data_IF_651112464771
#
_entry.id   IF_651112464771
#
_cell.length_a   1.000
_cell.length_b   1.000
_cell.length_c   1.000
_cell.angle_alpha   90.00
_cell.angle_beta   90.00
_cell.angle_gamma   90.00
#
_symmetry.space_group_name_H-M   'P 1'
#
loop_
_entity.id
_entity.type
_entity.pdbx_description
1 polymer ?
#
# COMPACT_ATOMS: atom_id res chain seq x y z
N UNK A 1 -4.18 -24.65 -2.82
CA UNK A 1 -3.48 -23.03 -3.75
C UNK A 1 -2.66 -22.95 -2.91
N UNK A 2 -1.02 -22.47 -3.64
CA UNK A 2 -0.35 -21.93 -2.49
C UNK A 2 -0.26 -20.50 -2.98
N UNK A 3 -0.82 -19.47 -1.98
CA UNK A 3 -1.29 -18.29 -2.10
C UNK A 3 1.04 -17.80 -2.23
N UNK A 4 1.52 -17.07 -3.78
CA UNK A 4 3.15 -16.57 -3.98
C UNK A 4 2.43 -15.31 -3.35
N UNK A 5 3.39 -14.63 -2.11
CA UNK A 5 3.79 -13.90 -1.41
C UNK A 5 4.67 -13.47 -2.49
N UNK A 6 4.77 -12.60 -3.19
CA UNK A 6 5.72 -11.81 -3.67
C UNK A 6 6.44 -11.01 -2.72
N UNK A 7 7.07 -11.48 -1.89
CA UNK A 7 8.23 -10.23 -1.24
C UNK A 7 9.40 -9.97 -2.15
N UNK A 8 8.88 -8.44 -2.52
CA UNK A 8 9.81 -7.47 -2.76
C UNK A 8 9.90 -6.54 -1.79
N UNK A 9 10.66 -6.77 -0.85
CA UNK A 9 10.82 -5.44 -0.37
C UNK A 9 12.12 -4.42 -1.12
N UNK A 10 11.47 -4.18 -1.84
CA UNK A 10 12.37 -2.89 -3.01
C UNK A 10 12.86 -1.88 -1.74
N UNK A 11 13.73 -1.79 -1.38
CA UNK A 11 14.49 -0.77 -1.00
C UNK A 11 15.20 -0.13 -2.28
N UNK A 12 14.23 0.26 -3.23
CA UNK A 12 14.72 1.21 -4.27
C UNK A 12 15.32 2.34 -3.75
N UNK A 13 16.77 2.44 -3.42
CA UNK A 13 17.70 3.23 -3.15
C UNK A 13 17.80 3.85 -4.29
N UNK A 14 17.17 4.89 -4.70
CA UNK A 14 17.07 5.35 -6.08
C UNK A 14 17.23 6.75 -5.88
N UNK A 15 18.52 6.86 -5.20
CA UNK A 15 19.26 8.00 -5.26
C UNK A 15 19.06 9.09 -4.19
N UNK A 16 18.35 9.36 -3.39
CA UNK A 16 18.11 10.45 -2.65
C UNK A 16 18.07 9.18 -1.13
N UNK A 17 18.82 10.19 -0.27
CA UNK A 17 19.34 9.78 1.47
C UNK A 17 17.70 9.94 2.31
N UNK A 18 16.84 8.99 1.95
CA UNK A 18 16.01 8.73 2.88
C UNK A 18 16.83 8.09 4.27
N UNK A 19 16.19 9.83 5.33
CA UNK A 19 16.79 9.54 6.64
C UNK A 19 16.25 8.29 7.40
N UNK A 20 17.04 7.61 7.16
CA UNK A 20 17.01 5.77 7.49
C UNK A 20 16.77 5.11 8.75
N UNK A 21 16.30 6.53 9.50
CA UNK A 21 15.78 5.92 10.96
C UNK A 21 14.27 5.97 11.12
N UNK A 22 13.77 6.95 9.72
CA UNK A 22 12.06 6.68 9.73
C UNK A 22 11.78 5.66 9.12
N UNK A 23 11.98 4.71 8.28
CA UNK A 23 12.48 3.48 7.26
C UNK A 23 11.61 2.77 7.75
N UNK A 24 10.31 2.12 7.53
CA UNK A 24 9.60 0.84 8.87
C UNK A 24 10.15 -0.32 8.07
N UNK A 25 10.45 -0.37 6.75
CA UNK A 25 9.68 -1.38 6.02
C UNK A 25 9.11 -0.64 4.58
N UNK A 26 9.11 -1.71 3.39
CA UNK A 26 8.05 -1.66 2.32
C UNK A 26 6.90 -2.80 2.47
N UNK A 27 6.09 -2.46 1.66
CA UNK A 27 4.58 -2.98 1.79
C UNK A 27 4.54 -4.21 1.13
N UNK A 28 3.62 -5.23 1.64
CA UNK A 28 3.93 -6.53 1.44
C UNK A 28 2.70 -6.33 0.78
N UNK A 29 2.73 -6.62 -0.73
CA UNK A 29 2.07 -6.86 -1.53
C UNK A 29 1.04 -8.50 -1.72
N UNK A 30 -0.45 -8.53 -1.98
CA UNK A 30 -0.43 -9.92 -2.06
C UNK A 30 -1.65 -9.96 -3.39
N UNK A 31 -1.37 -10.72 -3.82
CA UNK A 31 -2.23 -11.37 -5.19
C UNK A 31 -1.77 -10.35 -5.93
N UNK A 32 -0.61 -9.89 -6.75
CA UNK A 32 -0.03 -9.35 -7.69
C UNK A 32 -0.50 -7.56 -7.80
N UNK A 33 0.25 -6.61 -7.08
CA UNK A 33 -0.44 -5.32 -7.16
C UNK A 33 0.94 -4.40 -6.87
N UNK A 34 1.73 -4.84 -7.50
CA UNK A 34 3.08 -4.14 -7.33
C UNK A 34 3.39 -3.11 -8.59
N UNK A 35 2.77 -1.51 -9.22
CA UNK A 35 3.75 -1.14 -9.79
C UNK A 35 5.14 -0.89 -9.85
N UNK A 36 6.30 -1.13 -10.82
CA UNK A 36 7.50 -1.38 -10.78
C UNK A 36 7.82 0.14 -10.89
N UNK A 37 7.32 1.50 -11.12
CA UNK A 37 7.61 2.65 -11.90
C UNK A 37 7.23 3.32 -10.86
N UNK A 38 6.66 2.94 -9.39
CA UNK A 38 6.53 3.73 -8.11
C UNK A 38 7.02 3.11 -6.95
N UNK A 39 7.10 3.72 -6.30
CA UNK A 39 7.94 3.05 -4.72
C UNK A 39 6.96 3.26 -3.88
N UNK A 40 6.79 1.96 -3.00
CA UNK A 40 5.81 1.74 -1.63
C UNK A 40 6.61 1.07 -0.45
N UNK A 41 5.95 2.42 0.05
CA UNK A 41 6.83 2.84 1.57
C UNK A 41 6.20 3.00 3.08
N UNK A 42 6.49 2.52 4.05
CA UNK A 42 6.41 3.34 5.16
C UNK A 42 6.90 4.04 6.35
N UNK A 43 6.96 4.88 6.57
CA UNK A 43 7.47 5.78 6.96
C UNK A 43 6.84 6.36 8.33
N UNK A 44 7.63 6.43 9.38
CA UNK A 44 7.17 6.58 10.96
C UNK A 44 7.64 7.78 11.43
N UNK A 45 6.82 8.54 11.91
CA UNK A 45 7.30 9.65 12.44
C UNK A 45 6.77 9.81 14.27
N UNK A 46 7.41 9.27 14.87
CA UNK A 46 7.13 9.63 16.71
C UNK A 46 6.15 8.19 16.61
N UNK A 47 4.50 9.02 16.89
CA UNK A 47 3.24 8.02 16.82
C UNK A 47 2.83 7.96 15.48
N UNK A 48 2.95 8.62 14.40
CA UNK A 48 2.83 9.02 12.68
C UNK A 48 2.74 8.03 12.13
N UNK A 49 2.66 7.37 11.33
CA UNK A 49 2.64 6.55 10.26
C UNK A 49 2.21 6.90 9.23
N UNK A 50 3.20 6.78 7.91
CA UNK A 50 2.49 7.56 6.90
C UNK A 50 3.09 6.25 6.21
N UNK A 51 1.91 5.91 4.90
CA UNK A 51 1.82 5.01 3.88
C UNK A 51 1.96 5.89 2.43
N UNK A 52 3.00 5.46 1.95
CA UNK A 52 3.12 5.71 0.92
C UNK A 52 2.95 4.23 -0.33
N UNK A 53 1.66 4.22 -0.95
CA UNK A 53 1.61 2.80 -1.99
C UNK A 53 1.10 2.73 -3.47
N UNK A 54 1.90 2.38 -4.00
CA UNK A 54 1.57 2.24 -5.74
C UNK A 54 1.22 1.09 -5.79
N UNK A 55 -0.16 0.45 -6.25
CA UNK A 55 -0.96 -0.27 -6.91
C UNK A 55 -0.92 -0.46 -8.34
N UNK A 56 -0.86 -1.55 -8.78
CA UNK A 56 -1.16 -1.94 -10.63
C UNK A 56 -1.92 -3.34 -10.51
N UNK A 57 -2.82 -2.88 -10.90
CA UNK A 57 -3.44 -4.04 -11.56
C UNK A 57 -3.36 -5.03 -12.69
N UNK A 58 -3.05 -6.13 -12.54
CA UNK A 58 -2.68 -7.38 -13.09
C UNK A 58 -4.04 -7.95 -13.92
N UNK A 59 -4.80 -7.88 -12.67
CA UNK A 59 -6.40 -8.41 -13.48
C UNK A 59 -7.53 -7.61 -12.32
N UNK A 60 -8.30 -8.22 -12.86
CA UNK A 60 -9.89 -7.35 -12.27
C UNK A 60 -9.84 -7.54 -10.94
N UNK A 61 -9.94 -6.77 -10.03
CA UNK A 61 -9.60 -7.21 -8.43
C UNK A 61 -10.84 -6.54 -7.60
N UNK A 62 -11.41 -7.12 -6.96
CA UNK A 62 -12.85 -6.86 -6.39
C UNK A 62 -12.95 -7.58 -4.84
N UNK A 63 -13.28 -6.88 -3.93
CA UNK A 63 -12.72 -7.09 -2.61
C UNK A 63 -11.99 -7.86 -2.07
N UNK A 64 -10.64 -7.69 -3.13
CA UNK A 64 -9.45 -8.64 -2.45
C UNK A 64 -8.22 -7.34 -1.50
N UNK A 65 -7.51 -8.67 -0.82
CA UNK A 65 -6.53 -8.20 0.17
C UNK A 65 -5.19 -7.59 -1.21
N UNK A 66 -4.89 -5.96 -1.07
CA UNK A 66 -4.00 -5.56 -1.86
C UNK A 66 -2.52 -5.71 -1.28
N UNK A 67 -2.29 -5.61 0.01
CA UNK A 67 -1.14 -5.51 0.73
C UNK A 67 -1.49 -6.02 2.03
N UNK A 68 -0.72 -6.06 3.04
CA UNK A 68 -0.49 -7.08 4.52
C UNK A 68 0.64 -6.04 5.12
N UNK A 69 0.41 -4.86 5.76
CA UNK A 69 0.82 -4.28 6.88
C UNK A 69 1.76 -4.79 8.31
N UNK A 70 2.92 -4.40 8.51
CA UNK A 70 3.68 -4.94 9.25
C UNK A 70 2.81 -4.45 10.79
N UNK A 71 2.80 -5.46 11.65
CA UNK A 71 2.78 -5.41 12.99
C UNK A 71 2.71 -4.09 14.05
N UNK A 72 4.05 -3.61 13.63
CA UNK A 72 4.49 -2.56 14.26
C UNK A 72 3.52 -0.89 13.72
N UNK A 73 2.51 -1.31 12.66
CA UNK A 73 2.22 -0.24 11.71
C UNK A 73 0.95 -0.03 11.85
N UNK A 74 0.12 -1.49 12.23
CA UNK A 74 -1.35 -1.63 12.46
C UNK A 74 -2.02 -0.23 12.80
N UNK A 75 -2.88 0.12 12.55
CA UNK A 75 -3.76 0.80 13.13
C UNK A 75 -4.95 0.73 13.87
N UNK A 76 -5.33 0.97 14.87
CA UNK A 76 -5.56 0.91 16.63
C UNK A 76 -7.77 0.36 16.12
N UNK A 77 -7.91 0.61 14.68
CA UNK A 77 -9.62 0.65 14.24
C UNK A 77 -9.32 0.43 12.78
N UNK A 78 -10.49 -0.01 11.92
CA UNK A 78 -10.15 0.04 10.61
C UNK A 78 -10.36 1.68 10.18
N UNK A 79 -9.95 2.13 8.83
CA UNK A 79 -9.26 3.05 8.78
C UNK A 79 -10.33 3.12 7.02
N UNK A 80 -10.84 4.08 6.36
CA UNK A 80 -11.08 4.03 5.60
C UNK A 80 -9.76 5.35 4.37
N UNK A 81 -9.12 4.54 3.65
CA UNK A 81 -7.72 5.50 2.63
C UNK A 81 -8.21 5.46 1.15
N UNK A 82 -8.25 6.64 0.53
CA UNK A 82 -8.75 6.71 -0.36
C UNK A 82 -7.37 7.11 -1.45
N UNK A 83 -7.29 6.05 -2.68
CA UNK A 83 -6.32 6.20 -3.90
C UNK A 83 -6.95 6.85 -4.88
N UNK A 84 -5.71 7.73 -5.74
CA UNK A 84 -6.02 8.18 -7.32
C UNK A 84 -5.97 7.04 -8.21
N UNK A 85 -7.01 6.97 -8.47
CA UNK A 85 -6.56 5.92 -10.36
C UNK A 85 -5.89 7.06 -11.33
N UNK A 86 -4.78 6.55 -11.52
CA UNK A 86 -3.55 6.88 -12.23
C UNK A 86 -3.86 8.51 -12.90
N UNK A 87 -4.06 8.95 -14.01
CA UNK A 87 -4.05 10.26 -14.88
C UNK A 87 -5.70 10.52 -14.68
N UNK A 88 -6.06 9.74 -13.90
CA UNK A 88 -7.76 10.42 -13.70
C UNK A 88 -7.58 11.43 -12.43
N UNK A 89 -8.73 11.98 -12.06
CA UNK A 89 -9.37 13.20 -11.17
C UNK A 89 -10.63 11.53 -10.47
N UNK A 90 -10.27 10.13 -10.63
CA UNK A 90 -11.34 9.45 -9.90
C UNK A 90 -10.63 8.80 -9.16
N UNK A 91 -11.37 8.72 -7.47
CA UNK A 91 -10.81 8.28 -6.26
C UNK A 91 -11.70 6.46 -6.33
N UNK A 92 -10.62 5.85 -5.85
CA UNK A 92 -11.09 4.65 -5.34
C UNK A 92 -10.55 4.46 -3.65
N UNK A 93 -11.57 3.61 -3.06
CA UNK A 93 -11.77 3.32 -0.96
C UNK A 93 -10.87 2.08 -1.60
N UNK A 94 -10.25 2.43 -0.23
CA UNK A 94 -9.62 1.17 0.22
C UNK A 94 -9.86 1.18 2.03
N UNK A 95 -9.73 -0.22 2.40
CA UNK A 95 -9.86 -0.24 3.77
C UNK A 95 -8.29 -1.01 4.51
N UNK A 96 -7.81 0.06 5.48
CA UNK A 96 -6.62 -0.60 6.07
C UNK A 96 -7.53 -1.25 7.56
N UNK A 97 -7.42 -2.10 7.76
CA UNK A 97 -8.26 -3.03 8.84
C UNK A 97 -6.92 -3.08 9.84
N UNK A 98 -7.45 -2.83 11.46
CA UNK A 98 -6.67 -3.21 12.46
C UNK A 98 -6.10 -4.30 12.13
N UNK A 99 -6.32 -5.71 11.27
CA UNK A 99 -5.09 -6.60 11.70
C UNK A 99 -4.17 -6.40 10.53
N UNK A 100 -4.03 -5.31 9.77
CA UNK A 100 -2.88 -4.97 8.95
C UNK A 100 -3.36 -5.19 7.46
N UNK A 101 -4.49 -5.58 7.33
CA UNK A 101 -4.91 -6.05 5.60
C UNK A 101 -5.36 -4.69 4.81
N UNK A 102 -4.76 -4.57 3.86
CA UNK A 102 -5.37 -3.25 2.91
C UNK A 102 -5.89 -3.91 1.59
N UNK A 103 -7.16 -3.64 1.94
CA UNK A 103 -8.62 -4.52 0.87
C UNK A 103 -8.81 -3.39 0.20
N UNK A 104 -9.15 -3.21 -1.50
CA UNK A 104 -10.21 -2.56 -2.04
C UNK A 104 -11.12 -3.08 -1.76
N UNK A 105 -12.16 -1.95 -1.93
CA UNK A 105 -13.84 -1.62 -1.53
C UNK A 105 -14.23 -1.77 -2.88
N UNK A 106 -13.71 -1.03 -3.77
CA UNK A 106 -14.27 -0.74 -5.11
C UNK A 106 -13.57 -2.16 -6.26
N UNK A 107 -13.97 -1.92 -7.80
CA UNK A 107 -13.43 -2.66 -8.70
C UNK A 107 -12.29 -2.07 -9.21
N UNK A 108 -10.96 -2.98 -8.79
CA UNK A 108 -10.27 -2.34 -9.32
C UNK A 108 -9.60 -3.25 -10.93
N UNK A 109 -9.89 -2.51 -12.35
CA UNK A 109 -9.77 -3.11 -13.41
C UNK A 109 -8.48 -3.25 -13.91
N UNK A 110 -8.04 -4.44 -14.89
CA UNK A 110 -6.40 -4.48 -15.38
C UNK A 110 -6.50 -3.37 -15.43
N UNK A 111 -5.14 -3.01 -15.22
CA UNK A 111 -3.65 -1.72 -15.75
C UNK A 111 -4.42 -0.70 -15.02
N UNK A 112 -4.86 -0.59 -13.96
CA UNK A 112 -5.79 0.11 -13.03
C UNK A 112 -4.15 0.74 -11.95
N UNK A 113 -3.45 1.54 -12.05
CA UNK A 113 -2.46 2.47 -11.16
C UNK A 113 -3.42 3.07 -10.31
N UNK A 114 -2.60 3.17 -9.08
CA UNK A 114 -3.77 3.68 -7.75
C UNK A 114 -2.22 4.23 -6.96
N UNK A 115 -2.58 5.13 -6.80
CA UNK A 115 -1.43 5.78 -5.69
C UNK A 115 -2.28 6.27 -4.83
N UNK A 116 -2.04 5.72 -3.44
CA UNK A 116 -2.55 5.88 -1.94
C UNK A 116 -1.04 6.77 -1.58
N UNK A 117 -1.42 7.98 -0.51
CA UNK A 117 -0.72 8.34 -0.10
C UNK A 117 -1.44 8.83 1.64
N UNK A 118 -1.31 8.44 2.50
CA UNK A 118 -2.09 8.22 3.91
C UNK A 118 -1.71 8.44 4.99
N UNK A 119 -2.23 8.96 6.23
CA UNK A 119 -1.41 8.94 7.49
C UNK A 119 -2.28 8.82 8.80
N UNK A 120 -1.38 7.94 9.33
CA UNK A 120 -2.72 7.42 10.37
C UNK A 120 -1.66 7.66 12.02
N UNK A 121 -2.07 7.52 13.29
CA UNK A 121 -1.65 7.58 14.58
C UNK A 121 -1.73 6.09 15.03
N UNK A 122 -0.76 5.79 15.65
CA UNK A 122 -0.64 3.74 16.29
C UNK A 122 -0.49 4.26 17.43
#
# INVERSE_FOLDING_TARGET
MSVTYAQKAVVINGGQDIETQDYIGAVIFKDGLYDPNNDSYLKKFGNVINLNMSVQADAALKDGIVAVLPEQVRPKKDINVFGLLGDSSALTRFVVTSTGEVKTTDELVKQDSVLINYTWVI
#
